data_IF_815822356664
#
_entry.id   IF_815822356664
#
_cell.length_a   1.000
_cell.length_b   1.000
_cell.length_c   1.000
_cell.angle_alpha   90.00
_cell.angle_beta   90.00
_cell.angle_gamma   90.00
#
_symmetry.space_group_name_H-M   'P 1'
#
loop_
_entity.id
_entity.type
_entity.pdbx_description
1 polymer ?
#
# COMPACT_ATOMS: atom_id res chain seq x y z
N UNK A 1 59.85 -13.73 27.33
CA UNK A 1 59.45 -12.41 26.18
C UNK A 1 57.75 -12.80 26.12
N UNK A 2 57.01 -11.63 26.53
CA UNK A 2 55.75 -12.04 26.25
C UNK A 2 55.16 -10.76 24.71
N UNK A 3 54.10 -11.40 24.10
CA UNK A 3 53.60 -11.15 22.91
C UNK A 3 52.30 -11.55 22.54
N UNK A 4 51.15 -11.76 23.18
CA UNK A 4 50.32 -10.77 22.93
C UNK A 4 49.30 -11.59 21.68
N UNK A 5 48.43 -12.14 21.73
CA UNK A 5 47.38 -12.35 21.44
C UNK A 5 46.65 -11.40 20.17
N UNK A 6 45.43 -12.39 19.48
CA UNK A 6 44.58 -11.46 19.18
C UNK A 6 43.71 -12.59 18.12
N UNK A 7 42.81 -13.23 18.54
CA UNK A 7 41.42 -13.78 18.09
C UNK A 7 41.19 -13.20 16.95
N UNK A 8 40.65 -14.56 16.18
CA UNK A 8 39.34 -14.98 15.62
C UNK A 8 38.73 -15.87 14.84
N UNK A 9 38.65 -17.28 15.29
CA UNK A 9 37.07 -17.03 15.35
C UNK A 9 36.52 -18.11 13.84
N UNK A 10 36.29 -19.32 13.67
CA UNK A 10 35.64 -20.09 13.44
C UNK A 10 35.55 -20.09 11.57
N UNK A 11 36.15 -20.87 10.62
CA UNK A 11 35.24 -21.87 9.35
C UNK A 11 34.51 -22.65 10.61
N UNK A 12 32.95 -22.24 9.73
CA UNK A 12 32.10 -23.39 8.96
C UNK A 12 30.61 -22.98 9.39
N UNK A 13 29.45 -22.80 8.35
CA UNK A 13 28.43 -23.16 7.84
C UNK A 13 27.25 -22.44 8.40
N UNK A 14 26.31 -22.21 7.69
CA UNK A 14 24.90 -21.40 7.71
C UNK A 14 24.23 -21.63 6.24
N UNK A 15 23.78 -21.94 5.86
CA UNK A 15 23.11 -22.59 4.56
C UNK A 15 22.28 -21.19 4.16
N UNK A 16 22.04 -21.75 2.92
CA UNK A 16 20.96 -20.60 1.67
C UNK A 16 19.79 -21.20 2.15
N UNK A 17 18.89 -19.78 2.63
CA UNK A 17 17.25 -20.25 2.87
C UNK A 17 17.12 -18.97 1.53
N UNK A 18 17.04 -19.94 0.49
CA UNK A 18 16.12 -19.78 -0.42
C UNK A 18 14.37 -20.78 -0.30
N UNK A 19 13.59 -20.22 -0.61
CA UNK A 19 12.15 -21.11 -0.49
C UNK A 19 11.41 -20.31 0.50
N UNK A 20 10.41 -19.31 0.18
CA UNK A 20 9.03 -19.25 0.04
C UNK A 20 8.87 -17.34 0.17
N UNK A 21 8.66 -17.36 -1.01
CA UNK A 21 7.82 -15.51 -0.40
C UNK A 21 7.05 -15.29 -1.79
N UNK A 22 6.48 -16.09 -3.05
CA UNK A 22 6.16 -15.92 -4.02
C UNK A 22 4.49 -15.79 -3.80
N UNK A 23 4.01 -16.61 -3.19
CA UNK A 23 2.52 -16.89 -3.03
C UNK A 23 1.88 -16.42 -1.96
N UNK A 24 2.65 -15.46 -0.53
CA UNK A 24 2.09 -15.04 0.65
C UNK A 24 1.08 -13.85 0.13
N UNK A 25 1.61 -12.67 -0.47
CA UNK A 25 0.73 -11.68 -0.69
C UNK A 25 -0.71 -11.89 -1.60
N UNK A 26 -0.90 -12.94 -2.21
CA UNK A 26 -2.02 -13.12 -2.97
C UNK A 26 -3.31 -13.69 -1.76
N UNK A 27 -2.79 -14.32 -0.49
CA UNK A 27 -3.86 -14.96 -0.16
C UNK A 27 -4.79 -13.93 1.10
N UNK A 28 -4.25 -12.51 1.11
CA UNK A 28 -5.27 -11.93 2.14
C UNK A 28 -6.36 -10.86 1.75
N UNK A 29 -6.43 -10.62 0.47
CA UNK A 29 -7.28 -10.09 -0.13
C UNK A 29 -7.67 -10.64 -1.92
N UNK A 30 -8.62 -10.03 -2.32
CA UNK A 30 -8.66 -10.54 -3.88
C UNK A 30 -7.44 -9.77 -4.71
N UNK A 31 -6.39 -9.71 -4.31
CA UNK A 31 -5.22 -9.90 -4.44
C UNK A 31 -4.67 -10.63 -6.30
N UNK A 32 -4.69 -9.86 -7.52
CA UNK A 32 -4.36 -10.78 -8.33
C UNK A 32 -3.37 -10.23 -9.33
N UNK A 33 -2.42 -10.70 -9.61
CA UNK A 33 -1.54 -10.05 -10.35
C UNK A 33 -1.62 -10.21 -11.99
N UNK A 34 -2.29 -8.93 -12.60
CA UNK A 34 -2.19 -8.76 -13.55
C UNK A 34 -1.28 -8.82 -15.06
N UNK A 35 -0.59 -8.26 -14.76
CA UNK A 35 0.77 -8.61 -15.29
C UNK A 35 2.23 -8.41 -14.79
N UNK A 36 3.28 -9.53 -15.31
CA UNK A 36 4.54 -8.72 -15.52
C UNK A 36 5.52 -10.45 -14.17
N UNK A 37 6.00 -9.75 -13.67
CA UNK A 37 6.96 -10.91 -12.40
C UNK A 37 7.47 -10.29 -10.61
N UNK A 38 6.54 -10.65 -9.70
CA UNK A 38 6.90 -10.60 -8.72
C UNK A 38 8.95 -11.37 -8.37
N UNK A 39 8.60 -12.26 -9.15
CA UNK A 39 10.09 -12.73 -8.62
C UNK A 39 11.48 -11.78 -8.63
N UNK A 40 11.23 -10.42 -9.40
CA UNK A 40 11.99 -9.53 -9.15
C UNK A 40 12.65 -9.07 -7.52
N UNK A 41 11.79 -9.19 -6.85
CA UNK A 41 11.62 -9.15 -5.75
C UNK A 41 12.76 -9.95 -4.70
N UNK A 42 12.91 -11.35 -5.16
CA UNK A 42 13.82 -12.59 -4.58
C UNK A 42 14.92 -11.67 -4.15
N UNK A 43 15.41 -11.59 -3.09
CA UNK A 43 16.48 -11.43 -2.31
C UNK A 43 16.97 -9.84 -2.04
N UNK A 44 15.76 -8.91 -2.42
CA UNK A 44 15.24 -7.82 -1.56
C UNK A 44 15.06 -7.60 -0.10
N UNK A 45 15.92 -6.90 0.32
CA UNK A 45 15.21 -6.35 1.88
C UNK A 45 14.72 -5.23 2.32
N UNK A 46 14.39 -4.44 1.08
CA UNK A 46 13.60 -3.62 1.53
C UNK A 46 13.10 -3.03 -0.09
N UNK A 47 11.94 -2.10 0.36
CA UNK A 47 10.84 -2.20 -0.52
C UNK A 47 10.36 -0.90 -0.71
N UNK A 48 10.19 0.68 -1.10
CA UNK A 48 9.67 1.41 -1.29
C UNK A 48 7.94 1.66 -1.69
N UNK A 49 7.33 2.68 -1.01
CA UNK A 49 5.83 2.36 -1.53
C UNK A 49 5.90 3.98 -1.43
N UNK A 50 4.89 4.75 -2.28
CA UNK A 50 4.12 5.68 -2.81
C UNK A 50 2.65 4.97 -3.18
N UNK A 51 1.99 6.40 -2.61
CA UNK A 51 0.59 6.56 -2.26
C UNK A 51 0.12 7.20 -3.75
N UNK A 52 -0.64 6.50 -4.66
CA UNK A 52 -1.15 7.37 -5.58
C UNK A 52 -3.07 7.69 -5.64
N UNK A 53 -3.26 8.82 -5.38
CA UNK A 53 -4.71 8.78 -5.23
C UNK A 53 -5.48 9.84 -6.77
N UNK A 54 -4.61 10.03 -7.64
CA UNK A 54 -4.99 10.79 -8.82
C UNK A 54 -6.16 10.07 -9.55
N UNK A 55 -6.95 10.75 -10.10
CA UNK A 55 -8.24 10.08 -10.72
C UNK A 55 -8.56 9.41 -10.07
N UNK A 56 -8.89 9.07 -8.84
CA UNK A 56 -9.56 7.98 -8.06
C UNK A 56 -11.33 8.37 -7.78
N UNK A 57 -11.76 7.38 -8.11
CA UNK A 57 -13.34 7.57 -8.24
C UNK A 57 -13.96 7.17 -6.56
N UNK A 58 -15.27 7.84 -6.54
CA UNK A 58 -15.59 7.41 -4.84
C UNK A 58 -17.15 6.89 -5.31
N UNK A 59 -17.69 6.58 -4.16
CA UNK A 59 -19.13 5.45 -4.79
C UNK A 59 -19.14 4.22 -5.89
N UNK A 60 -20.41 3.44 -5.42
CA UNK A 60 -20.40 2.72 -6.34
C UNK A 60 -20.68 2.93 -8.21
N UNK A 61 -21.00 4.48 -7.58
CA UNK A 61 -21.50 4.88 -9.44
C UNK A 61 -20.20 5.35 -9.87
N UNK A 62 -18.65 5.02 -9.42
CA UNK A 62 -16.95 5.90 -9.95
C UNK A 62 -17.75 7.19 -10.05
N UNK A 63 -18.19 8.11 -9.37
CA UNK A 63 -18.10 9.89 -9.20
C UNK A 63 -16.68 9.66 -9.21
N UNK A 64 -16.15 10.72 -10.14
CA UNK A 64 -14.85 11.50 -9.80
C UNK A 64 -14.27 12.22 -8.43
N UNK A 65 -13.69 11.97 -7.71
CA UNK A 65 -13.29 12.45 -6.07
C UNK A 65 -13.59 14.03 -6.04
N UNK A 66 -12.95 15.05 -7.38
CA UNK A 66 -13.22 16.06 -7.33
C UNK A 66 -14.87 16.65 -6.92
N UNK A 67 -15.45 16.14 -7.75
CA UNK A 67 -17.12 15.97 -8.30
C UNK A 67 -17.71 15.66 -6.89
N UNK A 68 -17.14 14.71 -6.17
CA UNK A 68 -18.10 13.94 -5.31
C UNK A 68 -18.13 14.95 -3.64
N UNK A 69 -16.35 15.23 -3.97
CA UNK A 69 -15.88 16.56 -2.69
C UNK A 69 -17.34 17.93 -2.73
N UNK A 70 -17.32 17.92 -3.72
CA UNK A 70 -17.73 19.08 -4.23
C UNK A 70 -19.34 19.15 -3.66
N UNK A 71 -19.87 18.23 -4.48
CA UNK A 71 -21.01 18.18 -3.75
C UNK A 71 -21.68 17.65 -2.18
N UNK A 72 -20.10 17.03 -1.38
CA UNK A 72 -20.39 16.78 0.10
C UNK A 72 -20.18 17.67 0.79
N UNK A 73 -19.57 18.72 0.25
CA UNK A 73 -19.17 20.13 0.92
C UNK A 73 -20.39 20.79 0.77
N UNK A 74 -20.98 20.81 -0.13
CA UNK A 74 -22.25 22.04 -0.49
C UNK A 74 -23.48 21.61 0.42
N UNK A 75 -23.31 20.26 0.73
CA UNK A 75 -24.40 19.56 1.17
C UNK A 75 -24.38 19.64 2.65
N UNK A 76 -22.94 19.70 3.27
CA UNK A 76 -22.62 19.76 4.76
C UNK A 76 -22.96 21.05 4.89
N UNK A 77 -22.05 22.01 4.10
CA UNK A 77 -22.20 23.38 4.45
C UNK A 77 -23.72 23.81 4.50
N UNK A 78 -24.73 23.66 3.86
CA UNK A 78 -25.92 24.21 3.93
C UNK A 78 -27.09 23.25 4.75
N UNK A 79 -25.90 22.39 5.92
CA UNK A 79 -26.88 22.16 6.88
C UNK A 79 -26.32 22.85 8.20
N UNK A 80 -24.64 22.88 8.11
CA UNK A 80 -23.85 23.73 8.91
C UNK A 80 -22.84 24.49 8.54
N UNK A 81 -22.92 25.69 8.70
CA UNK A 81 -21.65 26.15 7.85
C UNK A 81 -19.86 26.09 8.33
N UNK A 82 -19.54 25.56 7.47
CA UNK A 82 -17.96 25.32 7.87
C UNK A 82 -17.64 23.63 8.06
N UNK A 83 -18.74 22.82 8.30
CA UNK A 83 -19.03 21.55 8.00
C UNK A 83 -18.39 20.37 6.89
N UNK A 84 -18.91 21.68 5.86
CA UNK A 84 -18.04 20.60 4.84
C UNK A 84 -16.56 20.76 4.63
N UNK A 85 -16.02 22.36 4.85
CA UNK A 85 -14.72 22.03 4.76
C UNK A 85 -13.97 21.05 6.06
N UNK A 86 -14.68 21.28 7.28
CA UNK A 86 -13.83 20.38 7.90
C UNK A 86 -13.53 18.98 7.40
N UNK A 87 -14.93 18.53 7.17
CA UNK A 87 -14.85 16.83 6.18
C UNK A 87 -13.77 16.72 5.28
N UNK A 88 -13.74 17.85 3.90
CA UNK A 88 -12.93 17.59 3.16
C UNK A 88 -11.72 17.50 3.64
N UNK A 89 -10.90 18.64 4.79
CA UNK A 89 -9.70 18.29 5.24
C UNK A 89 -9.93 16.99 6.15
N UNK A 90 -10.56 16.18 6.16
CA UNK A 90 -10.43 14.91 7.17
C UNK A 90 -10.35 14.03 6.21
N UNK A 91 -11.10 14.21 5.09
CA UNK A 91 -10.65 13.13 4.01
C UNK A 91 -9.61 13.20 3.46
N UNK A 92 -8.84 14.32 3.26
CA UNK A 92 -7.28 14.34 2.41
C UNK A 92 -6.55 13.93 3.78
N UNK A 93 -6.71 14.39 4.97
CA UNK A 93 -5.55 13.98 5.80
C UNK A 93 -5.71 12.47 5.99
N UNK A 94 -6.79 12.05 6.67
CA UNK A 94 -6.92 10.64 6.36
C UNK A 94 -5.97 9.26 5.46
N UNK A 95 -5.54 9.98 4.24
CA UNK A 95 -4.78 9.56 3.49
C UNK A 95 -3.24 9.02 3.91
N UNK A 96 -3.03 10.30 4.36
CA UNK A 96 -1.38 9.98 5.17
C UNK A 96 -1.65 9.95 6.62
N UNK A 97 -2.67 10.11 7.32
CA UNK A 97 -2.80 9.99 8.99
C UNK A 97 -3.40 8.40 9.26
N UNK A 98 -4.15 8.13 8.30
CA UNK A 98 -4.52 6.65 8.68
C UNK A 98 -4.41 5.47 8.15
N UNK A 99 -4.51 5.70 6.43
CA UNK A 99 -4.77 4.88 5.37
C UNK A 99 -3.22 4.25 4.86
N UNK A 100 -2.40 5.30 4.69
CA UNK A 100 -0.96 5.17 4.36
C UNK A 100 -0.32 4.27 5.14
N UNK A 101 0.00 4.97 6.71
CA UNK A 101 -0.02 3.78 7.74
C UNK A 101 -0.15 2.70 7.63
N UNK A 102 -1.44 2.12 7.90
CA UNK A 102 -2.20 1.05 8.02
C UNK A 102 -1.89 0.41 6.64
N UNK A 103 -1.79 0.69 5.79
CA UNK A 103 -1.31 -0.59 4.96
C UNK A 103 0.21 -0.91 4.65
N UNK A 104 0.89 -0.02 5.03
CA UNK A 104 2.66 -0.47 4.98
C UNK A 104 2.53 -0.66 6.25
N UNK A 105 2.01 -0.71 7.80
CA UNK A 105 1.86 -1.83 8.75
C UNK A 105 1.52 -3.25 8.08
N UNK A 106 0.57 -3.34 7.43
CA UNK A 106 -0.18 -4.93 7.05
C UNK A 106 0.83 -5.03 5.86
N UNK A 107 1.17 -4.23 5.20
CA UNK A 107 2.69 -5.06 4.30
C UNK A 107 3.64 -5.36 4.75
N UNK A 108 4.15 -4.65 5.85
CA UNK A 108 5.51 -4.87 6.74
C UNK A 108 5.29 -6.10 7.77
N UNK A 109 4.24 -6.89 7.94
CA UNK A 109 3.57 -7.97 8.85
C UNK A 109 3.81 -8.77 7.61
N UNK A 110 3.47 -8.42 6.43
CA UNK A 110 3.42 -9.74 5.60
C UNK A 110 5.09 -9.80 5.03
N UNK A 111 5.73 -9.00 4.78
CA UNK A 111 7.28 -8.93 4.23
C UNK A 111 8.24 -9.85 5.25
N UNK A 112 7.70 -9.05 6.50
CA UNK A 112 8.61 -9.48 7.67
C UNK A 112 9.03 -11.35 7.76
N UNK A 113 7.77 -12.01 7.22
CA UNK A 113 8.15 -12.97 6.85
C UNK A 113 9.09 -13.37 5.74
N UNK A 114 9.84 -13.08 4.93
CA UNK A 114 10.60 -13.78 4.35
C UNK A 114 11.89 -12.25 4.52
N UNK A 115 11.58 -11.72 5.74
CA UNK A 115 13.13 -10.54 5.82
C UNK A 115 13.13 -9.57 5.03
N UNK A 116 11.98 -9.20 4.22
CA UNK A 116 12.13 -7.76 3.84
C UNK A 116 11.28 -6.16 4.87
N UNK A 117 11.02 -5.68 4.53
CA UNK A 117 10.64 -4.39 4.81
C UNK A 117 9.85 -3.55 3.52
N UNK A 118 8.92 -2.84 3.92
CA UNK A 118 8.59 -1.52 2.89
C UNK A 118 8.55 -0.07 4.07
N UNK A 119 9.14 0.76 3.06
CA UNK A 119 9.08 1.66 3.83
C UNK A 119 8.75 3.06 2.97
N UNK A 120 8.15 4.08 3.17
CA UNK A 120 7.77 5.25 2.22
C UNK A 120 9.00 5.52 1.42
N UNK A 121 8.69 6.04 0.36
CA UNK A 121 9.49 6.34 -0.88
C UNK A 121 10.77 7.34 -0.16
N UNK A 122 11.79 6.74 -0.25
CA UNK A 122 13.36 8.24 0.06
C UNK A 122 13.98 7.75 -0.92
N UNK A 123 14.70 7.15 -2.18
CA UNK A 123 14.94 6.76 -3.22
C UNK A 123 15.93 6.18 -3.07
N UNK A 124 15.64 5.10 -1.33
CA UNK A 124 17.13 4.38 -0.86
C UNK A 124 16.96 2.53 -1.36
N UNK A 125 15.65 2.27 -1.96
CA UNK A 125 15.36 1.26 -2.32
C UNK A 125 15.53 0.81 -3.90
N UNK A 126 16.03 -0.58 -4.40
CA UNK A 126 16.01 -0.89 -6.30
C UNK A 126 14.34 -0.54 -6.78
N UNK A 127 13.57 -1.05 -5.95
CA UNK A 127 11.90 -0.92 -6.81
C UNK A 127 10.94 -0.21 -5.35
N UNK A 128 10.32 0.48 -6.52
CA UNK A 128 8.63 1.11 -5.88
C UNK A 128 7.57 0.12 -6.30
N UNK A 129 6.91 0.29 -4.73
CA UNK A 129 5.28 -0.13 -5.34
C UNK A 129 4.23 1.20 -5.26
N UNK A 130 4.07 1.01 -6.46
CA UNK A 130 3.08 2.45 -6.20
C UNK A 130 1.63 1.76 -6.16
N UNK A 131 0.83 2.48 -5.13
CA UNK A 131 0.02 2.14 -4.58
C UNK A 131 -0.70 3.15 -5.04
N UNK A 132 -1.93 3.07 -6.06
CA UNK A 132 -2.81 3.45 -6.52
C UNK A 132 -4.01 3.56 -6.28
N UNK A 133 -5.20 4.24 -5.65
CA UNK A 133 -6.79 4.20 -5.04
C UNK A 133 -7.12 4.35 -6.73
N UNK A 134 -7.97 3.50 -6.73
CA UNK A 134 -8.67 3.78 -8.06
C UNK A 134 -10.23 3.75 -7.55
N UNK A 135 -10.76 3.22 -6.45
CA UNK A 135 -12.17 3.58 -6.32
C UNK A 135 -12.23 3.26 -4.81
N UNK A 136 -13.35 4.19 -3.93
CA UNK A 136 -13.21 3.88 -2.82
C UNK A 136 -14.90 4.31 -2.72
N UNK A 137 -15.64 3.36 -2.00
CA UNK A 137 -17.01 3.62 -1.07
C UNK A 137 -16.42 3.51 0.24
N UNK A 138 -16.85 4.81 0.70
CA UNK A 138 -16.28 5.10 2.15
C UNK A 138 -17.50 4.83 3.06
N UNK A 139 -18.87 3.82 3.09
CA UNK A 139 -19.92 3.59 3.20
C UNK A 139 -20.91 3.51 3.06
N UNK A 140 -21.34 2.78 1.71
CA UNK A 140 -23.12 3.35 1.48
C UNK A 140 -23.84 1.92 2.33
N UNK A 141 -24.78 2.97 3.52
CA UNK A 141 -25.74 1.67 3.80
C UNK A 141 -26.62 1.15 2.79
N UNK A 142 -26.46 -0.47 2.84
CA UNK A 142 -27.02 -0.85 2.13
C UNK A 142 -28.35 -1.55 2.71
N UNK A 143 -29.54 -1.51 3.06
CA UNK A 143 -30.29 -2.18 3.66
C UNK A 143 -29.99 -2.13 5.01
N UNK A 144 -29.18 -2.78 6.08
CA UNK A 144 -28.76 -2.42 7.45
C UNK A 144 -27.29 -2.50 7.87
N UNK A 145 -26.40 -3.00 6.40
CA UNK A 145 -25.32 -3.06 6.63
C UNK A 145 -24.60 -1.55 6.09
N UNK A 146 -23.61 -1.26 6.32
CA UNK A 146 -22.73 -0.22 5.97
C UNK A 146 -21.95 -0.62 5.55
N UNK A 147 -21.01 -0.63 3.92
CA UNK A 147 -20.50 -1.37 3.26
C UNK A 147 -19.41 -0.32 2.74
N UNK A 148 -18.36 -0.48 3.70
CA UNK A 148 -16.94 0.50 3.48
C UNK A 148 -15.51 -0.37 2.46
N UNK A 149 -15.28 0.06 1.53
CA UNK A 149 -14.46 -0.60 0.57
C UNK A 149 -13.67 0.12 -0.38
N UNK A 150 -12.14 -0.43 -0.83
CA UNK A 150 -11.82 0.26 -2.07
C UNK A 150 -10.76 -0.55 -2.55
N UNK A 151 -10.82 -0.42 -4.15
CA UNK A 151 -9.87 -0.91 -5.03
C UNK A 151 -8.51 -0.33 -5.46
N UNK A 152 -7.76 -1.08 -5.34
CA UNK A 152 -6.24 -0.13 -5.53
C UNK A 152 -5.96 -1.23 -7.26
N UNK A 153 -4.79 -0.57 -7.30
CA UNK A 153 -3.92 -0.82 -8.43
C UNK A 153 -2.74 -0.77 -7.56
N UNK A 154 -1.62 -1.99 -7.64
CA UNK A 154 -0.07 -1.74 -7.12
C UNK A 154 0.57 -2.14 -8.29
N UNK A 155 1.45 -1.26 -8.63
CA UNK A 155 2.50 -1.26 -10.07
C UNK A 155 4.05 -1.34 -9.13
N UNK A 156 4.49 -2.53 -9.65
CA UNK A 156 5.73 -2.73 -9.06
C UNK A 156 6.70 -2.08 -10.26
N UNK A 157 7.66 -0.83 -9.83
CA UNK A 157 8.55 -0.84 -10.41
C UNK A 157 9.99 -0.38 -10.49
N UNK A 158 11.14 -0.08 -11.10
CA UNK A 158 12.15 0.40 -10.72
C UNK A 158 11.96 1.69 -10.11
N UNK A 159 12.90 2.13 -8.80
CA UNK A 159 12.86 3.31 -8.04
C UNK A 159 13.39 4.62 -9.35
N UNK A 160 14.26 4.40 -9.95
CA UNK A 160 14.78 5.34 -10.89
C UNK A 160 13.94 5.50 -12.05
N UNK A 161 13.13 4.73 -12.49
CA UNK A 161 12.52 4.70 -13.72
C UNK A 161 10.87 4.14 -12.94
N UNK A 162 10.19 5.07 -12.95
CA UNK A 162 8.70 5.05 -12.51
C UNK A 162 7.36 4.74 -13.63
N UNK A 163 8.06 5.32 -14.71
CA UNK A 163 6.79 5.25 -15.93
C UNK A 163 6.47 3.74 -16.59
N UNK A 164 7.51 2.49 -16.04
CA UNK A 164 7.02 1.46 -16.77
C UNK A 164 7.37 0.58 -15.20
N UNK A 165 5.84 -0.20 -15.72
CA UNK A 165 5.70 -1.33 -14.33
C UNK A 165 6.28 -2.28 -14.95
N UNK A 166 6.94 -2.65 -14.03
CA UNK A 166 7.52 -4.49 -14.21
C UNK A 166 6.50 -5.49 -13.67
N UNK A 167 5.36 -5.10 -12.55
CA UNK A 167 4.33 -6.13 -12.64
C UNK A 167 2.97 -4.88 -11.93
N UNK A 168 2.13 -5.53 -12.32
CA UNK A 168 0.83 -4.84 -11.94
C UNK A 168 -0.07 -6.12 -10.97
N UNK A 169 -0.27 -5.64 -9.67
CA UNK A 169 -1.36 -6.32 -9.07
C UNK A 169 -2.92 -5.39 -8.57
N UNK A 170 -4.34 -6.26 -9.20
CA UNK A 170 -5.07 -5.88 -9.07
C UNK A 170 -6.07 -6.17 -7.37
N UNK A 171 -6.32 -5.38 -6.96
CA UNK A 171 -6.82 -5.64 -5.44
C UNK A 171 -8.09 -5.02 -5.32
N UNK A 172 -9.01 -5.64 -5.68
CA UNK A 172 -10.82 -5.83 -5.41
C UNK A 172 -11.19 -5.57 -4.12
N UNK A 173 -11.99 -4.46 -4.19
CA UNK A 173 -13.01 -4.36 -2.72
C UNK A 173 -12.36 -4.75 -1.56
N UNK A 174 -11.35 -4.41 -1.29
CA UNK A 174 -10.70 -4.68 0.26
C UNK A 174 -11.55 -3.71 1.09
N UNK A 175 -11.79 -4.72 2.09
CA UNK A 175 -12.72 -3.83 3.55
C UNK A 175 -11.79 -3.49 5.04
N UNK A 176 -12.49 -2.66 5.44
CA UNK A 176 -11.67 -2.38 6.50
C UNK A 176 -11.69 -3.90 7.92
N UNK A 177 -10.53 -4.05 8.04
CA UNK A 177 -10.90 -5.34 9.06
C UNK A 177 -11.84 -4.86 10.04
N UNK A 178 -12.31 -5.74 10.49
CA UNK A 178 -13.71 -5.77 11.50
C UNK A 178 -12.94 -5.70 13.14
#
# INVERSE_FOLDING_TARGET
MEGMQMSKAMKTMGVAAAVLLVPVVLMAAKAKLVSGDLALLKGQTAIEVEFDYAGMTVGGKGTPEAQWLADEVAKRNGKKAGSGDAFQATWVSSRTELYAPRFLEELNKELAKGGAKAMLGAGAAKYTLIVRTMQVEPGATIGFNTQAWATLEVRLVETAKKDVALAAIGIEKIRPAS
#
